data_IF_460258605225
#
_entry.id   IF_460258605225
#
_cell.length_a   1.000
_cell.length_b   1.000
_cell.length_c   1.000
_cell.angle_alpha   90.00
_cell.angle_beta   90.00
_cell.angle_gamma   90.00
#
_symmetry.space_group_name_H-M   'P 1'
#
loop_
_entity.id
_entity.type
_entity.pdbx_description
1 polymer ?
#
# COMPACT_ATOMS: atom_id res chain seq x y z
N UNK A 1 10.45 -29.72 11.31
CA UNK A 1 10.35 -28.62 10.37
C UNK A 1 11.46 -28.13 10.65
N UNK A 2 12.68 -27.88 10.23
CA UNK A 2 14.09 -27.25 10.16
C UNK A 2 14.08 -26.23 9.13
N UNK A 3 14.09 -24.91 10.10
CA UNK A 3 14.06 -23.74 8.88
C UNK A 3 15.25 -22.40 9.14
N UNK A 4 16.74 -23.18 9.05
CA UNK A 4 17.66 -23.07 9.54
C UNK A 4 18.53 -23.00 8.53
N UNK A 5 18.73 -22.69 7.11
CA UNK A 5 19.85 -23.07 5.98
C UNK A 5 21.35 -22.66 6.58
N UNK A 6 21.60 -21.80 6.75
CA UNK A 6 23.06 -20.94 7.04
C UNK A 6 22.98 -19.68 8.37
N UNK A 7 24.22 -20.14 8.65
CA UNK A 7 24.14 -19.16 10.54
C UNK A 7 25.60 -19.24 10.79
N UNK A 8 26.68 -18.26 10.48
CA UNK A 8 27.99 -18.43 11.22
C UNK A 8 28.31 -17.56 12.22
N UNK A 9 27.28 -17.17 12.95
CA UNK A 9 27.49 -16.48 14.55
C UNK A 9 26.49 -15.64 14.44
N UNK A 10 26.19 -15.04 13.17
CA UNK A 10 25.03 -13.97 13.34
C UNK A 10 23.72 -13.88 14.17
N UNK A 11 23.34 -15.07 13.87
CA UNK A 11 21.87 -15.10 14.80
C UNK A 11 22.30 -15.80 16.01
N UNK A 12 21.92 -15.76 17.04
CA UNK A 12 20.17 -14.57 16.86
C UNK A 12 20.40 -13.24 17.38
N UNK A 13 20.01 -12.55 16.76
CA UNK A 13 20.39 -11.17 16.81
C UNK A 13 20.33 -10.61 18.52
N UNK A 14 20.64 -9.03 18.49
CA UNK A 14 20.98 -8.82 19.94
C UNK A 14 19.86 -7.87 19.96
N UNK A 15 19.12 -8.00 21.51
CA UNK A 15 17.91 -7.23 21.85
C UNK A 15 17.65 -5.74 21.48
N UNK A 16 18.89 -5.02 21.66
CA UNK A 16 18.48 -3.62 21.08
C UNK A 16 20.30 -3.77 19.95
N UNK A 17 19.73 -4.43 18.92
CA UNK A 17 20.36 -4.05 17.68
C UNK A 17 19.72 -3.30 16.54
N UNK A 18 20.43 -2.08 15.91
CA UNK A 18 19.62 -1.28 14.96
C UNK A 18 20.06 -2.26 13.67
N UNK A 19 18.44 -2.22 12.45
CA UNK A 19 18.88 -3.13 11.36
C UNK A 19 18.39 -2.01 10.73
N UNK A 20 18.85 -2.77 9.54
CA UNK A 20 18.31 -2.03 8.15
C UNK A 20 17.50 -3.19 7.82
N UNK A 21 16.17 -3.20 7.30
CA UNK A 21 15.14 -4.41 6.87
C UNK A 21 14.62 -4.06 5.72
N UNK A 22 15.70 -4.80 4.48
CA UNK A 22 15.41 -4.31 2.97
C UNK A 22 15.08 -5.47 2.66
N UNK A 23 13.94 -5.47 1.23
CA UNK A 23 13.49 -5.78 0.30
C UNK A 23 11.83 -5.88 0.31
N UNK A 24 11.58 -6.39 -1.10
CA UNK A 24 9.74 -6.12 -1.42
C UNK A 24 8.75 -7.12 -0.73
N UNK A 25 9.64 -8.10 0.48
CA UNK A 25 8.77 -8.90 1.05
C UNK A 25 8.43 -8.17 2.93
N UNK A 26 9.43 -7.54 3.08
CA UNK A 26 9.51 -6.89 4.12
C UNK A 26 8.17 -6.34 4.80
N UNK A 27 7.23 -5.54 4.12
CA UNK A 27 6.12 -4.92 4.41
C UNK A 27 4.87 -5.40 3.63
N UNK A 28 5.41 -6.74 2.85
CA UNK A 28 3.64 -7.41 1.85
C UNK A 28 2.92 -7.89 2.27
N UNK A 29 1.88 -7.40 2.63
CA UNK A 29 0.39 -8.62 3.55
C UNK A 29 0.48 -9.59 2.64
N UNK A 30 0.42 -9.71 1.05
CA UNK A 30 0.30 -10.39 0.36
C UNK A 30 1.35 -12.25 0.44
N UNK A 31 2.31 -11.88 0.90
CA UNK A 31 3.09 -12.97 1.17
C UNK A 31 2.67 -13.66 2.30
N UNK A 32 1.77 -12.73 3.16
CA UNK A 32 1.22 -13.63 4.67
C UNK A 32 -0.57 -14.40 3.94
N UNK A 33 -0.66 -14.74 3.03
CA UNK A 33 -1.79 -14.84 1.84
C UNK A 33 -1.86 -16.13 1.24
N UNK A 34 -2.15 -17.39 1.22
CA UNK A 34 -2.07 -18.41 0.20
C UNK A 34 -2.87 -17.73 -0.53
N UNK A 35 -2.61 -19.03 -1.81
CA UNK A 35 -3.71 -18.61 -2.85
C UNK A 35 -5.11 -19.13 -2.62
N UNK A 36 -5.62 -19.71 -1.11
CA UNK A 36 -6.88 -20.23 -0.42
C UNK A 36 -6.36 -19.76 1.11
N UNK A 37 -6.59 -18.44 1.19
CA UNK A 37 -6.44 -17.76 2.50
C UNK A 37 -8.30 -17.02 2.35
N UNK A 38 -8.12 -16.72 4.05
CA UNK A 38 -9.50 -15.58 4.47
C UNK A 38 -8.24 -14.34 5.15
N UNK A 39 -9.45 -13.50 4.95
CA UNK A 39 -8.74 -12.22 5.29
C UNK A 39 -8.26 -11.99 6.80
N UNK A 40 -6.82 -12.08 7.16
CA UNK A 40 -6.46 -12.42 8.66
C UNK A 40 -6.54 -10.88 9.08
N UNK A 41 -7.44 -11.30 10.58
CA UNK A 41 -7.74 -10.71 11.88
C UNK A 41 -6.72 -9.75 11.74
N UNK A 42 -5.34 -10.40 11.82
CA UNK A 42 -4.41 -8.90 12.19
C UNK A 42 -3.11 -9.66 11.93
N UNK A 43 -2.46 -9.50 10.42
CA UNK A 43 -1.52 -9.59 9.83
C UNK A 43 -0.49 -8.65 10.67
N UNK A 44 0.93 -9.84 10.55
CA UNK A 44 1.92 -8.81 11.32
C UNK A 44 2.91 -8.97 10.33
N UNK A 45 3.50 -7.82 9.39
CA UNK A 45 4.38 -8.09 8.57
C UNK A 45 5.96 -8.58 8.88
N UNK A 46 6.70 -9.07 7.96
CA UNK A 46 8.28 -8.40 9.43
C UNK A 46 8.50 -7.31 9.57
N UNK A 47 8.19 -6.04 8.80
CA UNK A 47 8.25 -5.05 9.08
C UNK A 47 7.75 -4.31 10.42
N UNK A 48 6.49 -5.16 10.79
CA UNK A 48 5.52 -4.55 11.92
C UNK A 48 6.07 -5.79 13.56
N UNK A 49 6.25 -6.77 13.15
CA UNK A 49 7.52 -7.67 13.93
C UNK A 49 8.61 -6.76 14.30
N UNK A 50 9.61 -6.69 13.48
CA UNK A 50 10.34 -6.26 14.48
C UNK A 50 10.45 -4.65 14.61
N UNK A 51 9.52 -3.86 14.06
CA UNK A 51 9.02 -2.75 15.23
C UNK A 51 8.93 -2.83 16.22
N UNK A 52 7.70 -3.27 16.40
CA UNK A 52 7.23 -4.09 17.74
C UNK A 52 7.95 -4.38 18.36
N UNK A 53 8.77 -5.43 17.67
CA UNK A 53 10.08 -6.12 19.06
C UNK A 53 11.12 -4.94 19.53
N UNK A 54 11.90 -4.41 18.42
CA UNK A 54 13.29 -3.74 18.63
C UNK A 54 13.02 -2.37 18.76
N UNK A 55 11.36 -1.63 18.63
CA UNK A 55 11.42 0.10 18.72
C UNK A 55 11.35 0.51 17.26
N UNK A 56 10.49 1.25 16.79
CA UNK A 56 10.53 2.03 15.46
C UNK A 56 11.97 2.38 14.90
N UNK A 57 12.77 3.20 16.36
CA UNK A 57 13.50 4.17 16.00
C UNK A 57 15.14 3.41 15.82
N UNK A 58 14.49 1.75 15.64
CA UNK A 58 16.07 0.92 15.60
C UNK A 58 15.51 0.16 14.42
N UNK A 59 14.76 0.53 13.42
CA UNK A 59 14.22 -0.56 12.06
C UNK A 59 14.45 0.81 11.22
N UNK A 60 15.20 0.35 10.39
CA UNK A 60 15.21 1.13 9.03
C UNK A 60 15.25 0.75 7.85
N UNK A 61 13.67 0.87 7.13
CA UNK A 61 12.92 0.29 6.17
C UNK A 61 12.89 0.60 4.95
N UNK A 62 13.70 -0.02 4.14
CA UNK A 62 13.19 0.03 2.06
C UNK A 62 13.19 -1.52 1.12
N UNK A 63 11.83 -0.80 0.73
CA UNK A 63 11.70 -2.24 -0.09
C UNK A 63 12.63 -2.60 -1.16
N UNK A 64 13.59 -1.46 -1.34
CA UNK A 64 15.14 -2.02 -1.84
C UNK A 64 14.89 -2.24 -3.59
N UNK A 65 13.75 -3.16 -4.49
CA UNK A 65 13.16 -3.49 -5.43
C UNK A 65 11.89 -3.52 -5.64
N UNK A 66 11.19 -3.54 -6.45
CA UNK A 66 9.76 -4.42 -7.07
C UNK A 66 10.08 -5.63 -6.68
N UNK A 67 9.12 -6.32 -6.40
CA UNK A 67 8.87 -7.75 -6.41
C UNK A 67 9.45 -8.71 -7.49
N UNK A 68 8.61 -8.13 -9.24
CA UNK A 68 9.40 -8.34 -10.05
C UNK A 68 8.89 -6.90 -10.97
N UNK A 69 9.50 -7.30 -12.69
CA UNK A 69 9.06 -6.53 -13.28
C UNK A 69 7.51 -5.56 -13.29
N UNK A 70 6.94 -4.34 -12.76
CA UNK A 70 5.92 -4.28 -12.79
C UNK A 70 5.00 -4.34 -11.72
N UNK A 71 5.80 -5.19 -10.82
CA UNK A 71 5.13 -5.66 -9.29
C UNK A 71 5.71 -5.08 -7.90
N UNK A 72 5.15 -4.08 -8.12
CA UNK A 72 5.27 -3.26 -6.10
C UNK A 72 4.66 -3.76 -5.21
N UNK A 73 5.13 -3.63 -4.32
CA UNK A 73 4.72 -4.00 -3.03
C UNK A 73 4.89 -3.41 -1.97
N UNK A 74 5.18 -2.10 -2.11
CA UNK A 74 5.44 -0.74 -1.39
C UNK A 74 3.98 0.03 -0.91
N UNK A 75 2.83 -0.53 -1.46
CA UNK A 75 1.44 0.17 -1.71
C UNK A 75 1.24 0.85 -0.11
N UNK A 76 1.66 2.20 -0.51
CA UNK A 76 0.91 3.18 1.14
C UNK A 76 -0.25 3.99 1.00
N UNK A 77 -1.24 3.51 2.07
CA UNK A 77 -2.29 4.82 2.14
C UNK A 77 -1.87 5.89 1.69
N UNK A 78 -2.79 6.50 0.87
CA UNK A 78 -2.65 8.43 0.13
C UNK A 78 -2.16 9.18 1.46
N UNK A 79 -1.46 9.84 1.93
CA UNK A 79 -1.82 10.96 3.05
C UNK A 79 -2.62 11.69 3.00
N UNK A 80 -3.33 12.16 4.32
CA UNK A 80 -4.59 13.10 4.27
C UNK A 80 -4.04 14.75 4.06
N UNK A 81 -2.75 14.51 3.97
CA UNK A 81 -1.93 16.24 3.70
C UNK A 81 -1.58 15.77 2.21
N UNK A 82 -2.22 15.08 1.66
CA UNK A 82 -2.45 15.41 -0.44
C UNK A 82 -3.45 15.21 -0.71
N UNK A 83 -4.34 15.48 0.19
CA UNK A 83 -6.38 15.52 -0.29
C UNK A 83 -6.72 16.83 0.02
N UNK A 84 -7.31 17.53 -0.60
CA UNK A 84 -7.71 19.04 -0.75
C UNK A 84 -9.14 19.03 -1.26
N UNK A 85 -10.27 20.12 -0.70
CA UNK A 85 -11.62 20.32 -1.38
C UNK A 85 -11.40 21.70 -1.93
N UNK A 86 -11.73 22.09 -2.30
CA UNK A 86 -12.11 23.67 -2.64
C UNK A 86 -13.07 24.50 -2.06
N UNK A 87 -13.59 25.03 -0.98
CA UNK A 87 -14.37 26.00 -0.05
C UNK A 87 -14.50 27.20 -0.03
N UNK A 88 -15.63 28.28 -0.76
CA UNK A 88 -14.89 29.68 -0.43
C UNK A 88 -13.95 30.99 -1.15
N UNK A 89 -13.20 29.75 -2.06
CA UNK A 89 -12.62 30.21 -3.04
C UNK A 89 -10.95 29.43 -2.32
N UNK A 90 -11.23 28.92 -1.38
CA UNK A 90 -9.91 28.59 -0.37
C UNK A 90 -10.01 27.16 -0.45
N UNK A 91 -8.60 26.24 -0.34
CA UNK A 91 -7.90 25.28 -0.73
C UNK A 91 -7.65 24.18 0.75
N UNK A 92 -8.76 23.49 1.24
CA UNK A 92 -9.17 22.88 2.22
C UNK A 92 -8.58 21.56 2.84
N UNK A 93 -7.90 21.21 4.10
CA UNK A 93 -7.62 19.67 3.36
C UNK A 93 -8.97 18.45 3.27
N UNK A 94 -8.59 17.41 3.08
CA UNK A 94 -9.82 16.22 3.06
C UNK A 94 -10.21 16.63 1.95
N UNK A 95 -11.23 15.63 0.89
CA UNK A 95 -12.03 15.71 -0.08
C UNK A 95 -13.35 15.32 0.15
N UNK A 96 -14.06 16.10 -0.11
CA UNK A 96 -16.16 15.95 -0.57
C UNK A 96 -16.28 14.33 -0.79
N UNK A 97 -16.85 13.70 -0.26
CA UNK A 97 -17.14 12.51 -0.02
C UNK A 97 -19.01 12.86 0.27
N UNK A 98 -19.41 12.57 -1.28
CA UNK A 98 -21.06 12.63 -0.95
C UNK A 98 -21.45 10.71 -1.27
N UNK A 99 -22.63 10.21 -0.71
CA UNK A 99 -22.95 8.96 -0.21
C UNK A 99 -24.24 8.98 -0.79
N UNK A 100 -24.67 7.63 -1.16
CA UNK A 100 -25.98 7.62 -1.90
C UNK A 100 -26.59 6.16 -1.30
N UNK A 101 -27.46 6.24 -1.21
CA UNK A 101 -28.60 5.26 -1.00
C UNK A 101 -28.86 4.30 -1.76
N UNK A 102 -27.88 4.25 -3.16
CA UNK A 102 -28.13 3.34 -4.30
C UNK A 102 -26.55 3.17 -4.53
N UNK A 103 -26.90 2.10 -6.23
CA UNK A 103 -25.30 1.84 -6.64
C UNK A 103 -24.62 2.64 -7.76
N UNK A 104 -25.90 3.47 -8.43
CA UNK A 104 -25.96 4.37 -9.45
C UNK A 104 -25.18 5.60 -9.16
N UNK A 105 -24.54 6.57 -8.05
CA UNK A 105 -23.85 7.50 -7.85
C UNK A 105 -24.69 8.45 -8.43
N UNK A 106 -26.45 8.69 -7.75
CA UNK A 106 -27.29 8.86 -8.57
C UNK A 106 -28.49 10.11 -7.40
N UNK A 107 -28.58 11.03 -8.11
CA UNK A 107 -29.53 11.97 -7.12
C UNK A 107 -28.83 12.39 -6.62
N UNK A 108 -29.50 13.19 -5.47
CA UNK A 108 -29.00 14.04 -4.35
C UNK A 108 -28.29 13.51 -3.74
N UNK A 109 -27.23 13.29 -3.33
CA UNK A 109 -26.21 12.83 -1.93
C UNK A 109 -27.47 12.90 -0.37
N UNK A 110 -28.15 11.96 -0.23
CA UNK A 110 -28.27 12.01 1.54
C UNK A 110 -27.38 12.41 2.70
N UNK A 111 -25.84 12.12 2.12
CA UNK A 111 -24.85 12.60 3.34
C UNK A 111 -23.82 13.37 2.08
N UNK A 112 -23.28 14.31 2.59
CA UNK A 112 -22.04 14.58 2.23
C UNK A 112 -21.14 15.07 3.53
N UNK A 113 -19.73 14.84 3.49
CA UNK A 113 -18.75 15.45 4.23
C UNK A 113 -17.26 15.33 3.75
N UNK A 114 -16.31 15.54 4.62
CA UNK A 114 -15.51 15.55 4.40
C UNK A 114 -14.31 14.90 4.92
N UNK A 115 -13.82 13.87 4.44
CA UNK A 115 -13.08 12.65 4.31
C UNK A 115 -11.95 13.07 4.13
N UNK A 116 -10.87 12.49 4.73
CA UNK A 116 -9.43 13.34 4.89
C UNK A 116 -8.77 12.33 4.42
N UNK A 117 -8.90 10.86 4.06
CA UNK A 117 -8.26 9.57 3.39
C UNK A 117 -9.25 8.89 2.88
N UNK A 118 -9.07 8.04 2.02
CA UNK A 118 -9.87 7.10 1.23
C UNK A 118 -9.15 5.50 1.81
N UNK A 119 -10.19 5.56 3.25
CA UNK A 119 -9.48 4.13 4.04
C UNK A 119 -10.64 4.12 4.99
N UNK A 120 -11.62 3.43 4.68
CA UNK A 120 -12.91 3.11 5.35
C UNK A 120 -13.12 2.05 5.70
N UNK A 121 -13.81 1.36 6.74
CA UNK A 121 -14.08 0.08 7.05
C UNK A 121 -15.97 0.48 7.38
N UNK A 122 -16.74 0.15 7.34
CA UNK A 122 -17.87 0.35 7.32
C UNK A 122 -18.44 -1.31 8.16
N UNK A 123 -19.11 -1.03 8.79
CA UNK A 123 -20.01 -1.77 10.09
C UNK A 123 -21.41 -2.25 9.56
N UNK A 124 -21.88 -1.25 8.98
CA UNK A 124 -23.46 -1.10 8.65
C UNK A 124 -23.26 0.16 7.43
N UNK A 125 -24.12 0.65 6.69
CA UNK A 125 -24.49 1.42 5.60
C UNK A 125 -24.71 3.24 6.06
N UNK A 126 -23.33 3.89 5.98
CA UNK A 126 -22.99 5.01 6.30
C UNK A 126 -24.11 6.04 6.44
N UNK A 127 -25.13 6.47 5.23
CA UNK A 127 -26.04 6.82 4.87
C UNK A 127 -27.41 6.40 5.90
N UNK A 128 -27.59 5.37 5.92
CA UNK A 128 -29.16 5.16 6.61
C UNK A 128 -29.29 3.93 7.58
N UNK A 129 -27.96 3.57 8.21
CA UNK A 129 -27.43 3.06 9.46
C UNK A 129 -28.32 1.11 8.87
N UNK A 130 -28.43 1.09 8.08
CA UNK A 130 -28.85 -0.55 7.89
C UNK A 130 -27.51 -1.03 7.44
N UNK A 131 -27.96 -2.84 8.07
CA UNK A 131 -27.24 -3.93 7.70
C UNK A 131 -27.69 -4.02 6.05
N UNK A 132 -26.33 -4.51 5.44
CA UNK A 132 -26.25 -4.71 4.00
C UNK A 132 -27.15 -4.25 3.23
N UNK A 133 -27.10 -3.26 3.07
CA UNK A 133 -28.03 -2.11 2.45
C UNK A 133 -26.80 -1.80 1.54
N UNK A 134 -27.12 -1.46 -0.14
CA UNK A 134 -26.02 -1.30 -0.97
C UNK A 134 -26.01 0.43 -1.06
N UNK A 135 -25.18 0.69 -1.36
CA UNK A 135 -24.81 1.91 -1.30
C UNK A 135 -23.18 2.65 -2.68
N UNK A 136 -23.14 3.43 -2.57
CA UNK A 136 -22.16 3.90 -3.53
C UNK A 136 -21.83 5.58 -3.01
N UNK A 137 -20.18 5.80 -3.14
CA UNK A 137 -19.73 7.27 -2.49
C UNK A 137 -18.87 7.49 -3.64
N UNK A 138 -18.79 8.70 -4.04
CA UNK A 138 -17.85 9.55 -4.98
C UNK A 138 -17.16 10.74 -3.96
N UNK A 139 -15.93 10.98 -3.69
CA UNK A 139 -14.72 11.63 -3.43
C UNK A 139 -15.00 12.68 -4.26
N UNK A 140 -14.53 13.77 -4.53
CA UNK A 140 -14.24 15.02 -5.47
C UNK A 140 -13.70 15.88 -4.57
N UNK A 141 -12.20 16.19 -5.38
CA UNK A 141 -11.25 17.53 -4.73
C UNK A 141 -9.82 17.48 -5.84
N UNK A 142 -9.04 17.64 -4.89
CA UNK A 142 -7.87 18.10 -5.48
C UNK A 142 -6.73 16.58 -5.01
N UNK A 143 -5.76 16.43 -5.98
CA UNK A 143 -4.77 15.75 -5.28
C UNK A 143 -3.27 16.20 -5.38
N UNK A 144 -2.66 16.67 -4.34
CA UNK A 144 -1.04 17.43 -4.77
C UNK A 144 -0.61 16.78 -4.14
N UNK A 145 0.41 16.12 -5.08
CA UNK A 145 1.72 15.08 -4.22
C UNK A 145 3.34 16.13 -3.51
N UNK A 146 3.13 15.60 -2.63
CA UNK A 146 4.38 15.74 -2.06
C UNK A 146 5.82 15.96 -3.02
N UNK A 147 6.07 14.95 -3.65
CA UNK A 147 7.25 14.76 -4.28
C UNK A 147 6.90 14.29 -5.98
N UNK A 148 7.82 14.44 -6.92
CA UNK A 148 7.83 14.06 -8.19
C UNK A 148 7.81 12.84 -8.47
N UNK A 149 7.08 12.44 -8.96
CA UNK A 149 7.19 10.67 -9.57
C UNK A 149 6.09 10.13 -10.93
N UNK A 150 6.14 8.98 -11.04
CA UNK A 150 5.38 8.01 -11.56
C UNK A 150 4.66 7.29 -10.46
N UNK A 151 3.12 7.45 -10.32
CA UNK A 151 2.59 6.75 -9.11
C UNK A 151 1.62 5.97 -9.98
N UNK A 152 1.03 4.47 -8.93
CA UNK A 152 0.54 3.83 -9.23
C UNK A 152 -0.60 3.89 -8.33
N UNK A 153 -1.35 3.28 -8.22
CA UNK A 153 -2.59 3.20 -7.52
C UNK A 153 -3.47 1.53 -7.48
N UNK A 154 -3.46 1.35 -6.22
CA UNK A 154 -4.27 -0.02 -5.87
C UNK A 154 -5.01 0.48 -4.82
N UNK A 155 -6.19 -0.66 -4.86
CA UNK A 155 -7.50 -0.67 -4.27
C UNK A 155 -8.82 -0.88 -4.63
N UNK A 156 -9.81 -0.82 -3.91
CA UNK A 156 -11.34 -1.45 -4.25
C UNK A 156 -12.16 0.12 -4.77
N UNK A 157 -10.99 1.08 -5.41
CA UNK A 157 -12.01 2.12 -5.67
C UNK A 157 -11.51 2.61 -6.93
N UNK A 158 -12.32 2.98 -8.21
CA UNK A 158 -12.07 3.65 -9.07
C UNK A 158 -11.07 4.98 -9.23
N UNK A 159 -10.20 5.22 -9.76
CA UNK A 159 -9.87 6.91 -9.65
C UNK A 159 -9.62 7.16 -11.03
N UNK A 160 -10.03 8.77 -10.97
CA UNK A 160 -9.73 9.70 -12.03
C UNK A 160 -9.51 10.95 -11.55
N UNK A 161 -8.23 11.03 -12.64
CA UNK A 161 -7.14 12.38 -12.22
C UNK A 161 -7.78 13.75 -13.97
N UNK A 162 -7.65 14.34 -13.18
CA UNK A 162 -8.24 15.56 -14.66
C UNK A 162 -8.93 15.23 -15.80
N UNK A 163 -10.22 14.70 -14.85
CA UNK A 163 -11.00 13.90 -16.12
C UNK A 163 -10.44 12.83 -16.60
N UNK A 164 -9.17 11.74 -16.83
CA UNK A 164 -9.02 10.85 -17.34
C UNK A 164 -9.04 9.67 -16.08
N UNK A 165 -9.37 8.34 -16.40
CA UNK A 165 -9.83 7.13 -15.56
C UNK A 165 -7.83 6.96 -15.49
N UNK A 166 -7.41 6.14 -14.47
CA UNK A 166 -5.57 5.96 -14.26
C UNK A 166 -5.77 4.91 -13.96
N UNK A 167 -5.50 3.52 -15.06
CA UNK A 167 -5.38 2.42 -15.19
C UNK A 167 -3.91 1.49 -14.74
N UNK A 168 -2.81 2.12 -15.13
CA UNK A 168 -1.23 1.96 -15.39
C UNK A 168 -0.35 2.45 -14.23
N UNK A 169 -0.57 3.95 -14.06
CA UNK A 169 0.05 4.75 -13.25
C UNK A 169 0.02 5.95 -13.94
N UNK A 170 0.38 7.05 -13.28
CA UNK A 170 0.58 8.44 -13.98
C UNK A 170 1.14 9.22 -13.53
N UNK A 171 2.23 10.62 -14.13
CA UNK A 171 2.98 11.18 -13.94
C UNK A 171 2.68 12.77 -13.29
N UNK A 172 2.88 12.30 -12.36
CA UNK A 172 2.47 13.89 -11.08
C UNK A 172 3.75 14.62 -10.31
N UNK A 173 3.70 15.79 -10.49
CA UNK A 173 4.74 16.24 -10.04
C UNK A 173 4.28 17.49 -8.68
N UNK A 174 5.23 17.27 -7.56
CA UNK A 174 5.43 18.23 -6.43
C UNK A 174 4.68 19.19 -6.33
N UNK A 175 3.91 19.78 -5.34
CA UNK A 175 3.08 20.69 -5.10
C UNK A 175 2.03 21.46 -6.33
N UNK A 176 2.07 20.09 -7.42
CA UNK A 176 1.13 20.60 -8.71
C UNK A 176 -0.50 20.25 -8.03
N UNK A 177 -1.12 20.71 -8.57
CA UNK A 177 -2.55 20.48 -8.49
C UNK A 177 -3.44 19.75 -9.31
N UNK A 178 -4.06 18.81 -9.34
CA UNK A 178 -4.59 17.92 -10.04
C UNK A 178 -6.14 17.57 -9.38
N UNK A 179 -7.29 17.70 -10.14
CA UNK A 179 -8.61 17.60 -10.28
C UNK A 179 -8.33 16.05 -9.55
N UNK A 180 -9.25 15.74 -8.71
CA UNK A 180 -9.12 14.19 -8.48
C UNK A 180 -10.42 13.71 -7.98
N UNK A 181 -11.06 12.62 -8.89
CA UNK A 181 -12.10 11.79 -8.32
C UNK A 181 -11.70 10.31 -8.39
N UNK A 182 -12.78 9.75 -6.99
CA UNK A 182 -12.78 8.38 -6.84
C UNK A 182 -14.17 8.10 -6.30
N UNK A 183 -14.74 6.65 -6.92
CA UNK A 183 -15.80 6.00 -6.74
C UNK A 183 -15.56 4.98 -6.05
N UNK A 184 -16.52 4.60 -5.27
CA UNK A 184 -17.09 2.80 -5.02
C UNK A 184 -18.58 3.06 -5.22
N UNK A 185 -19.00 1.49 -5.41
CA UNK A 185 -19.95 0.86 -5.58
C UNK A 185 -19.84 -0.57 -5.11
N UNK A 186 -20.43 -0.21 -3.64
CA UNK A 186 -20.81 -1.47 -2.41
C UNK A 186 -22.40 -1.90 -2.48
N UNK A 187 -22.09 -3.42 -3.92
CA UNK A 187 -23.35 -3.86 -3.94
C UNK A 187 -24.10 -4.95 -2.63
N UNK A 188 -25.30 -4.77 -2.70
CA UNK A 188 -25.57 -6.43 -1.34
C UNK A 188 -25.77 -7.82 -2.45
N UNK A 189 -25.16 -9.16 -2.28
CA UNK A 189 -25.40 -9.63 -3.23
C UNK A 189 -26.21 -10.81 -2.03
N UNK A 190 -27.12 -11.75 -2.12
CA UNK A 190 -27.88 -12.25 -1.48
C UNK A 190 -27.75 -13.78 -1.82
N UNK A 191 -26.66 -14.08 -2.19
CA UNK A 191 -25.85 -15.75 -2.03
C UNK A 191 -24.44 -15.44 -1.22
N UNK A 192 -23.81 -14.31 -0.76
CA UNK A 192 -22.62 -13.67 0.18
C UNK A 192 -23.54 -14.05 1.28
N UNK A 193 -23.00 -15.10 2.09
CA UNK A 193 -23.54 -15.11 3.58
C UNK A 193 -21.68 -15.21 4.41
N UNK A 194 -20.95 -14.80 3.97
CA UNK A 194 -19.82 -14.13 4.46
C UNK A 194 -20.20 -12.57 4.63
N UNK A 195 -20.51 -12.01 5.35
CA UNK A 195 -20.48 -10.61 6.16
C UNK A 195 -18.96 -9.90 5.00
N UNK A 196 -19.77 -8.86 3.86
CA UNK A 196 -18.89 -8.89 3.10
C UNK A 196 -18.83 -7.54 3.95
N UNK A 197 -17.26 -7.50 4.24
CA UNK A 197 -16.49 -5.94 4.93
C UNK A 197 -16.95 -5.19 4.01
N UNK A 198 -17.53 -3.64 4.14
CA UNK A 198 -17.83 -2.86 3.58
C UNK A 198 -16.95 -2.31 3.59
N UNK A 199 -15.80 -1.91 2.74
CA UNK A 199 -14.47 -1.06 2.85
C UNK A 199 -14.48 0.05 1.86
N UNK A 200 -13.38 0.67 1.99
CA UNK A 200 -12.79 1.46 0.70
C UNK A 200 -11.53 1.76 1.10
N UNK A 201 -10.86 1.26 0.33
CA UNK A 201 -9.00 1.59 0.41
C UNK A 201 -8.70 1.96 -0.57
N UNK A 202 -7.51 3.12 -0.77
CA UNK A 202 -6.71 3.45 -1.72
C UNK A 202 -5.47 3.91 -1.42
N UNK A 203 -4.34 3.23 -2.49
CA UNK A 203 -2.92 3.04 -1.65
C UNK A 203 -2.37 3.47 -3.09
N UNK A 204 -1.35 4.24 -3.20
CA UNK A 204 -0.34 4.29 -4.37
C UNK A 204 1.34 3.91 -3.95
N UNK A 205 1.36 4.05 -5.00
CA UNK A 205 3.64 3.90 -4.98
C UNK A 205 4.33 4.69 -5.75
N UNK A 206 5.36 5.08 -5.46
CA UNK A 206 5.91 6.07 -6.40
C UNK A 206 6.88 5.38 -7.04
N UNK A 207 6.82 4.69 -8.61
CA UNK A 207 7.44 3.49 -9.24
C UNK A 207 8.90 4.56 -9.72
N UNK A 208 8.91 5.64 -9.47
CA UNK A 208 10.18 6.54 -9.89
C UNK A 208 10.98 6.90 -9.17
N UNK A 209 11.33 6.03 -8.02
CA UNK A 209 11.84 6.16 -6.65
C UNK A 209 13.21 5.09 -6.94
N UNK A 210 14.68 5.71 -6.95
CA UNK A 210 15.69 5.23 -7.08
C UNK A 210 15.90 3.90 -5.84
N UNK A 211 15.33 2.83 -5.86
CA UNK A 211 15.16 1.75 -4.81
C UNK A 211 16.15 1.26 -4.45
N UNK A 212 17.36 0.88 -5.51
CA UNK A 212 18.82 1.10 -5.09
C UNK A 212 19.26 1.83 -4.03
N UNK A 213 19.14 3.39 -4.65
CA UNK A 213 19.77 4.38 -3.53
C UNK A 213 19.02 4.67 -1.84
N UNK A 214 18.12 4.19 -2.08
CA UNK A 214 17.21 4.23 -0.86
C UNK A 214 17.69 2.89 -0.11
N UNK A 215 17.55 1.99 -0.69
CA UNK A 215 17.93 0.83 0.13
C UNK A 215 19.43 1.05 0.47
N UNK A 216 20.77 1.16 -0.08
CA UNK A 216 21.96 1.80 0.50
C UNK A 216 22.00 2.71 0.97
N UNK A 217 21.03 4.00 1.41
CA UNK A 217 21.08 4.40 2.47
C UNK A 217 20.41 4.06 3.82
N UNK A 218 19.19 3.23 3.99
CA UNK A 218 18.99 2.62 5.11
C UNK A 218 19.74 1.47 5.45
N UNK A 219 20.04 0.92 4.62
CA UNK A 219 21.54 0.03 4.89
C UNK A 219 22.70 0.42 5.89
N UNK A 220 22.87 1.92 5.43
CA UNK A 220 23.86 2.71 6.39
C UNK A 220 23.34 2.75 8.12
N UNK A 221 22.46 2.54 8.16
CA UNK A 221 22.02 3.10 9.68
C UNK A 221 21.90 2.09 10.91
N UNK A 222 21.97 0.80 10.14
CA UNK A 222 21.50 -0.05 10.70
C UNK A 222 23.01 -1.24 10.93
N UNK A 223 23.09 -2.05 12.06
CA UNK A 223 24.33 -2.78 12.33
C UNK A 223 24.28 -3.87 11.54
N UNK A 224 23.13 -4.27 11.33
CA UNK A 224 22.77 -5.69 10.69
C UNK A 224 21.73 -5.55 9.35
N UNK A 225 22.37 -5.97 8.60
CA UNK A 225 20.92 -5.86 6.97
C UNK A 225 20.00 -7.09 7.34
N UNK A 226 18.68 -7.29 7.59
CA UNK A 226 17.81 -8.29 7.20
C UNK A 226 16.80 -7.80 5.83
N UNK A 227 17.71 -8.62 4.90
CA UNK A 227 16.87 -8.92 3.50
C UNK A 227 15.51 -9.79 3.70
N UNK A 228 14.62 -9.44 3.35
CA UNK A 228 13.21 -9.81 3.19
C UNK A 228 12.73 -9.99 1.60
N UNK A 229 13.66 -11.31 0.98
CA UNK A 229 12.91 -11.27 -0.47
C UNK A 229 12.24 -12.62 -0.73
N UNK A 230 12.20 -13.26 -1.82
CA UNK A 230 11.16 -14.24 -1.73
C UNK A 230 10.35 -14.43 -2.86
N UNK A 231 8.94 -15.33 -3.04
CA UNK A 231 7.90 -15.06 -4.64
C UNK A 231 6.89 -14.49 -3.15
N UNK A 232 5.49 -14.43 -4.38
CA UNK A 232 4.47 -14.04 -3.28
C UNK A 232 3.66 -14.80 -3.82
N UNK A 233 2.29 -15.33 -3.60
CA UNK A 233 1.11 -15.20 -4.47
C UNK A 233 0.66 -14.64 -5.57
N UNK A 234 0.87 -13.26 -5.54
CA UNK A 234 0.74 -12.47 -7.20
C UNK A 234 2.33 -13.03 -8.31
N UNK A 235 2.74 -14.21 -7.58
CA UNK A 235 3.55 -14.52 -8.95
C UNK A 235 4.00 -16.02 -8.76
N UNK A 236 2.72 -16.44 -7.80
CA UNK A 236 2.36 -17.79 -8.10
C UNK A 236 0.70 -18.42 -7.93
N UNK A 237 0.28 -18.07 -9.78
CA UNK A 237 -0.62 -18.23 -10.14
C UNK A 237 -0.66 -19.93 -11.10
N UNK A 238 -1.75 -20.84 -10.80
CA UNK A 238 -1.37 -22.07 -11.90
C UNK A 238 -1.57 -21.48 -13.44
N UNK A 239 -0.21 -21.92 -14.49
CA UNK A 239 -0.34 -21.58 -15.29
C UNK A 239 0.29 -20.20 -15.86
N UNK A 240 0.78 -19.75 -15.19
CA UNK A 240 1.37 -18.34 -15.50
C UNK A 240 2.67 -18.38 -15.78
N UNK A 241 2.70 -17.90 -17.28
CA UNK A 241 4.34 -17.63 -17.72
C UNK A 241 5.02 -16.51 -17.02
N UNK A 242 5.75 -16.26 -16.07
CA UNK A 242 6.67 -15.13 -15.40
C UNK A 242 7.80 -15.24 -16.10
N UNK A 243 8.26 -14.21 -16.82
CA UNK A 243 9.30 -14.04 -17.51
C UNK A 243 10.19 -13.30 -16.46
N UNK A 244 10.73 -13.81 -15.46
CA UNK A 244 12.00 -13.65 -14.04
C UNK A 244 13.27 -13.67 -14.61
N UNK A 245 13.50 -12.17 -15.30
CA UNK A 245 14.46 -11.54 -15.05
C UNK A 245 15.21 -11.72 -14.43
N UNK A 246 16.62 -12.81 -13.64
CA UNK A 246 16.80 -12.47 -12.49
C UNK A 246 16.99 -11.97 -11.46
N UNK A 247 16.28 -12.87 -10.46
CA UNK A 247 15.97 -12.47 -8.92
C UNK A 247 16.43 -11.14 -8.56
N UNK A 248 16.29 -10.59 -7.35
CA UNK A 248 16.26 -9.41 -6.58
C UNK A 248 17.97 -9.93 -6.10
N UNK A 249 18.48 -10.42 -6.51
CA UNK A 249 20.15 -10.82 -6.54
C UNK A 249 21.13 -9.56 -6.43
N UNK A 250 20.67 -8.90 -7.32
CA UNK A 250 21.74 -7.89 -7.52
C UNK A 250 21.63 -6.69 -6.30
N UNK A 251 20.81 -6.40 -5.92
CA UNK A 251 20.54 -6.00 -4.34
C UNK A 251 21.16 -6.64 -3.11
N UNK A 252 21.02 -7.83 -3.28
CA UNK A 252 21.51 -8.70 -2.06
C UNK A 252 22.96 -8.41 -2.64
N UNK A 253 23.82 -8.73 -3.64
CA UNK A 253 24.95 -9.05 -3.68
C UNK A 253 25.54 -7.56 -3.69
N UNK A 254 24.94 -6.84 -3.87
CA UNK A 254 25.51 -4.89 -4.13
C UNK A 254 25.96 -4.94 -2.24
N UNK A 255 24.94 -5.36 -1.38
CA UNK A 255 24.64 -4.83 -0.27
C UNK A 255 25.65 -5.69 0.66
N UNK A 256 25.95 -6.98 0.14
CA UNK A 256 26.79 -7.95 0.79
C UNK A 256 28.04 -7.52 0.66
N UNK A 257 28.62 -6.79 -0.07
CA UNK A 257 29.74 -6.36 -0.98
C UNK A 257 30.19 -4.63 0.17
N UNK A 258 29.12 -4.41 0.83
CA UNK A 258 29.50 -2.62 1.56
C UNK A 258 29.21 -2.92 3.20
N UNK A 259 29.02 -4.39 3.54
CA UNK A 259 29.41 -4.43 5.22
C UNK A 259 30.97 -4.52 5.09
N UNK A 260 31.72 -3.66 5.58
CA UNK A 260 33.48 -3.47 5.91
C UNK A 260 33.38 -4.89 6.82
N UNK A 261 33.88 -5.83 6.07
CA UNK A 261 34.85 -7.21 6.70
C UNK A 261 35.42 -6.88 7.49
N UNK A 262 34.73 -6.80 8.86
CA UNK A 262 35.87 -7.10 10.04
C UNK A 262 36.84 -8.30 9.98
#
# INVERSE_FOLDING_TARGET
MDGLLKNDGVLPLKKNIKIALIGPNANNLSVLLGNYNGTPINPVTPLDAFKNHLGEENVFYSPGCALAEGVFTDYKTIPAENFYHAENNELLPGLVGNYFNNTGLSGIPPLSRIDRNIDFYWERNPVNNLIDKPFSVQWKGFLIPSVTGTYKFEGNVSVVINNAPVEDGINLKAGEKYEFEASLIVSSFWWSSNYQQQFAELKWVNTSVDYHAEALEEAKKGDVIVFCGGISPNLEGEEMKIKLMVLSMVIALTLICLIPRS
#
